data_IF_917861799418
#
_entry.id   IF_917861799418
#
_cell.length_a   1.000
_cell.length_b   1.000
_cell.length_c   1.000
_cell.angle_alpha   90.00
_cell.angle_beta   90.00
_cell.angle_gamma   90.00
#
_symmetry.space_group_name_H-M   'P 1'
#
loop_
_entity.id
_entity.type
_entity.pdbx_description
1 polymer ?
#
# COMPACT_ATOMS: atom_id res chain seq x y z
N UNK A 1 5.96 9.61 -1.40
CA UNK A 1 6.51 9.24 -3.45
C UNK A 1 6.67 7.43 -2.75
N UNK A 2 6.02 6.64 -4.29
CA UNK A 2 6.60 5.34 -3.82
C UNK A 2 8.14 4.70 -4.56
N UNK A 3 8.49 4.24 -4.02
CA UNK A 3 10.03 4.02 -4.25
C UNK A 3 10.28 2.28 -4.39
N UNK A 4 10.61 2.01 -5.73
CA UNK A 4 10.75 0.61 -6.45
C UNK A 4 9.53 -0.29 -5.74
N UNK A 5 8.48 -0.56 -6.04
CA UNK A 5 7.16 -0.89 -5.33
C UNK A 5 7.38 -2.66 -6.48
N UNK A 6 7.39 -3.13 -5.37
CA UNK A 6 7.67 -4.92 -6.04
C UNK A 6 6.45 -5.67 -6.22
N UNK A 7 5.67 -5.47 -5.63
CA UNK A 7 4.14 -6.15 -5.14
C UNK A 7 3.26 -5.59 -5.54
N UNK A 8 1.89 -5.83 -5.72
CA UNK A 8 0.36 -5.41 -5.69
C UNK A 8 -0.78 -6.74 -5.21
N UNK A 9 -1.64 -6.51 -4.37
CA UNK A 9 -2.74 -7.23 -4.46
C UNK A 9 -3.96 -6.33 -4.04
N UNK A 10 -5.45 -7.01 -4.79
CA UNK A 10 -6.53 -6.56 -4.05
C UNK A 10 -7.06 -7.28 -3.81
N UNK A 11 -7.75 -6.60 -2.29
CA UNK A 11 -8.79 -7.06 -1.84
C UNK A 11 -9.87 -6.73 -0.94
N UNK A 12 -10.99 -6.44 -0.84
CA UNK A 12 -11.91 -5.71 -0.46
C UNK A 12 -12.12 -4.13 -0.75
N UNK A 13 -11.87 -3.85 -2.23
CA UNK A 13 -11.95 -2.68 -2.57
C UNK A 13 -10.78 -1.88 -2.23
N UNK A 14 -9.78 -2.33 -1.89
CA UNK A 14 -8.11 -1.57 -1.57
C UNK A 14 -7.20 -2.57 -2.46
N UNK A 15 -6.29 -1.76 -3.01
CA UNK A 15 -4.96 -2.25 -3.35
C UNK A 15 -3.97 -1.96 -2.46
N UNK A 16 -3.30 -3.05 -2.35
CA UNK A 16 -2.49 -2.68 -1.35
C UNK A 16 -0.66 -3.21 -2.30
N UNK A 17 0.06 -2.36 -1.92
CA UNK A 17 1.28 -2.40 -2.09
C UNK A 17 2.51 -2.34 -1.95
N UNK A 18 3.57 -3.16 -1.96
CA UNK A 18 4.69 -2.94 -1.19
C UNK A 18 5.67 -2.24 -1.86
N UNK A 19 5.53 -1.03 -1.12
CA UNK A 19 6.61 0.15 -1.27
C UNK A 19 7.82 -0.18 -0.83
N UNK A 20 8.87 -1.47 -1.81
CA UNK A 20 9.91 -1.70 -1.08
C UNK A 20 11.03 -1.03 -0.29
N UNK A 21 11.39 -0.27 -1.15
CA UNK A 21 12.86 0.97 -0.70
C UNK A 21 12.26 1.59 0.43
N UNK A 22 10.76 2.01 0.88
CA UNK A 22 10.08 2.66 1.49
C UNK A 22 10.07 1.76 3.14
N UNK A 23 9.89 0.72 2.76
CA UNK A 23 9.59 0.01 4.00
C UNK A 23 8.24 0.22 4.59
N UNK A 24 7.37 -0.09 3.61
CA UNK A 24 5.41 0.68 3.48
C UNK A 24 4.95 -0.46 3.14
N UNK A 25 3.62 -0.54 3.92
CA UNK A 25 2.57 -1.12 2.64
C UNK A 25 1.51 0.35 2.50
N UNK A 26 1.67 0.52 1.06
CA UNK A 26 0.33 1.77 0.57
C UNK A 26 -0.85 1.06 0.53
N UNK A 27 -1.90 1.93 1.14
CA UNK A 27 -3.00 1.12 0.38
C UNK A 27 -3.56 2.51 -0.22
N UNK A 28 -3.90 2.05 -1.50
CA UNK A 28 -5.07 2.60 -2.34
C UNK A 28 -6.18 2.31 -2.69
N UNK A 29 -7.45 3.11 -2.08
CA UNK A 29 -8.55 3.30 -2.72
C UNK A 29 -9.38 2.90 -4.20
N UNK A 30 -10.04 1.50 -4.13
CA UNK A 30 -10.36 1.30 -6.01
C UNK A 30 -11.20 2.28 -6.33
N UNK A 31 -11.86 3.04 -5.12
CA UNK A 31 -13.50 4.00 -5.77
C UNK A 31 -12.89 5.54 -5.54
N UNK A 32 -11.61 5.60 -4.69
CA UNK A 32 -11.00 6.53 -4.62
C UNK A 32 -9.49 6.98 -4.73
N UNK A 33 -9.55 8.07 -5.63
CA UNK A 33 -7.98 8.45 -5.71
C UNK A 33 -7.20 8.43 -4.07
N UNK A 34 -7.54 8.25 -3.37
CA UNK A 34 -6.43 8.32 -1.88
C UNK A 34 -5.47 7.45 -1.56
N UNK A 35 -4.61 7.18 -1.38
CA UNK A 35 -3.47 6.75 -0.68
C UNK A 35 -3.42 6.70 0.48
N UNK A 36 -3.29 5.86 1.41
CA UNK A 36 -2.17 5.79 2.95
C UNK A 36 -1.23 4.66 3.13
N UNK A 37 -0.58 4.74 3.91
CA UNK A 37 0.25 4.06 4.57
C UNK A 37 -0.35 2.98 5.63
N UNK A 38 -0.43 1.87 5.46
CA UNK A 38 -0.84 0.72 6.42
C UNK A 38 0.36 0.80 8.20
N UNK A 39 -0.41 1.25 9.07
CA UNK A 39 0.34 1.19 10.17
C UNK A 39 0.35 -0.41 10.33
N UNK A 40 1.57 -1.15 10.81
CA UNK A 40 1.54 -2.22 11.05
C UNK A 40 2.04 -2.13 13.03
N UNK A 41 1.46 -2.48 13.68
CA UNK A 41 1.93 -2.44 15.20
C UNK A 41 1.78 -3.96 15.67
N UNK A 42 3.14 -3.89 16.37
CA UNK A 42 3.64 -5.25 17.23
C UNK A 42 4.46 -6.21 16.25
N UNK A 43 5.05 -5.71 15.23
CA UNK A 43 6.24 -6.28 14.58
C UNK A 43 7.80 -5.43 14.57
#
# INVERSE_FOLDING_TARGET
MFSKPSGVSIANGKMYIADTNNHLIRLAGMETAEVSTLELTGI
#
